data_IF_195651563853
#
_entry.id   IF_195651563853
#
_cell.length_a   1.000
_cell.length_b   1.000
_cell.length_c   1.000
_cell.angle_alpha   90.00
_cell.angle_beta   90.00
_cell.angle_gamma   90.00
#
_symmetry.space_group_name_H-M   'P 1'
#
loop_
_entity.id
_entity.type
_entity.pdbx_description
1 polymer ?
#
# COMPACT_ATOMS: atom_id res chain seq x y z
N UNK A 1 -1.02 10.76 8.45
CA UNK A 1 -1.50 10.10 8.64
C UNK A 1 -2.06 9.81 6.84
N UNK A 2 -1.96 8.86 6.49
CA UNK A 2 -2.53 8.17 5.24
C UNK A 2 -2.90 8.95 4.00
N UNK A 3 -2.57 8.43 2.73
CA UNK A 3 -2.26 9.16 1.12
C UNK A 3 -3.45 9.34 1.14
N UNK A 4 -4.79 9.17 1.70
CA UNK A 4 -6.40 9.74 1.42
C UNK A 4 -6.61 10.20 2.98
N UNK A 5 -7.36 11.47 2.39
CA UNK A 5 -8.33 11.72 3.15
C UNK A 5 -9.20 10.77 3.69
N UNK A 6 -10.37 10.58 4.56
CA UNK A 6 -11.20 9.32 4.80
C UNK A 6 -11.89 9.69 3.38
N UNK A 7 -12.24 10.80 3.37
CA UNK A 7 -13.23 11.38 1.87
C UNK A 7 -12.61 10.75 0.31
N UNK A 8 -11.56 10.37 0.32
CA UNK A 8 -10.76 9.47 -0.79
C UNK A 8 -10.80 7.71 -0.72
N UNK A 9 -11.31 7.49 0.36
CA UNK A 9 -11.00 5.61 0.45
C UNK A 9 -12.80 5.11 0.75
N UNK A 10 -13.08 4.50 0.09
CA UNK A 10 -14.05 3.27 0.66
C UNK A 10 -13.41 1.96 1.17
N UNK A 11 -14.73 1.60 2.31
CA UNK A 11 -14.74 0.57 2.86
C UNK A 11 -15.15 -0.17 1.75
N UNK A 12 -14.55 -1.18 1.95
CA UNK A 12 -14.94 -2.69 0.98
C UNK A 12 -16.10 -3.29 1.49
N UNK A 13 -16.13 -3.59 3.18
CA UNK A 13 -16.58 -4.43 3.46
C UNK A 13 -17.62 -3.66 4.58
N UNK A 14 -18.77 -3.46 5.15
CA UNK A 14 -19.62 -2.69 5.53
C UNK A 14 -19.34 -2.89 7.01
N UNK A 15 -18.71 -3.57 7.54
CA UNK A 15 -18.12 -4.05 9.03
C UNK A 15 -17.44 -3.45 9.68
N UNK A 16 -16.56 -2.76 8.60
CA UNK A 16 -14.97 -1.70 9.23
C UNK A 16 -15.23 -0.64 9.72
N UNK A 17 -14.33 -0.08 10.56
CA UNK A 17 -14.36 1.05 11.12
C UNK A 17 -12.85 1.66 10.81
N UNK A 18 -12.59 2.64 10.37
CA UNK A 18 -10.94 3.13 9.93
C UNK A 18 -10.76 4.29 11.47
N UNK A 19 -9.86 3.95 12.21
CA UNK A 19 -9.30 4.97 13.05
C UNK A 19 -7.63 4.28 12.79
N UNK A 20 -6.76 4.96 11.89
CA UNK A 20 -5.44 4.85 12.20
C UNK A 20 -4.85 6.20 11.85
N UNK A 21 -3.98 7.05 12.90
CA UNK A 21 -3.38 8.08 12.76
C UNK A 21 -2.02 7.86 13.34
N UNK A 22 -1.19 7.98 12.37
CA UNK A 22 0.15 8.05 12.11
C UNK A 22 1.22 9.29 11.83
N UNK A 23 2.04 10.15 12.08
CA UNK A 23 3.02 10.76 11.97
C UNK A 23 4.39 10.19 11.62
N UNK A 24 4.96 9.25 12.26
CA UNK A 24 5.99 8.70 11.97
C UNK A 24 6.08 7.68 11.54
N UNK A 25 6.28 7.53 10.08
CA UNK A 25 6.06 6.38 9.07
C UNK A 25 7.52 5.80 8.69
N UNK A 26 7.81 4.59 8.30
CA UNK A 26 8.59 3.84 7.15
C UNK A 26 7.85 3.57 5.90
N UNK A 27 8.80 3.57 5.11
CA UNK A 27 7.85 3.76 3.67
C UNK A 27 8.85 2.30 2.90
N UNK A 28 8.00 1.49 2.98
CA UNK A 28 8.69 -0.28 2.32
C UNK A 28 8.53 -0.14 0.58
N UNK A 29 9.04 0.00 0.14
CA UNK A 29 9.17 -0.55 -1.19
C UNK A 29 9.86 -1.91 -2.16
N UNK A 30 9.37 -2.44 -3.45
CA UNK A 30 10.38 -3.51 -3.59
C UNK A 30 11.52 -3.18 -4.18
N UNK A 31 12.05 -1.93 -4.16
CA UNK A 31 13.59 -1.78 -4.22
C UNK A 31 14.70 -2.36 -3.56
N UNK A 32 15.63 -2.75 -4.57
CA UNK A 32 16.37 -3.64 -4.09
C UNK A 32 17.16 -2.60 -2.81
N UNK A 33 17.60 -1.26 -3.07
CA UNK A 33 18.45 -0.60 -2.40
C UNK A 33 18.73 -0.53 -1.18
N UNK A 34 17.81 -1.18 -0.13
CA UNK A 34 17.33 -1.46 1.03
C UNK A 34 18.19 -2.47 1.51
N UNK A 35 18.64 -3.55 0.79
CA UNK A 35 19.20 -4.84 0.84
C UNK A 35 20.51 -4.72 1.71
N UNK A 36 20.84 -5.14 2.59
CA UNK A 36 22.37 -4.29 3.24
C UNK A 36 22.53 -3.47 4.74
N UNK A 37 21.21 -3.02 4.32
CA UNK A 37 21.38 -1.73 5.02
C UNK A 37 21.30 -1.93 6.45
N UNK A 38 20.62 -2.77 7.20
CA UNK A 38 20.26 -3.31 8.13
C UNK A 38 19.30 -2.47 9.08
N UNK A 39 18.60 -1.62 8.67
CA UNK A 39 17.61 -0.58 9.39
C UNK A 39 16.03 -1.32 9.72
N UNK A 40 15.99 -2.29 9.51
CA UNK A 40 14.59 -3.61 10.21
C UNK A 40 14.18 -2.99 11.39
N UNK A 41 15.39 -2.86 12.06
CA UNK A 41 14.48 -2.83 13.84
C UNK A 41 14.49 -1.05 13.66
N UNK A 42 14.90 -0.30 12.79
CA UNK A 42 14.63 1.26 12.96
C UNK A 42 12.92 1.30 12.09
N UNK A 43 12.52 0.25 11.39
CA UNK A 43 11.62 0.75 10.75
C UNK A 43 10.22 -0.18 11.47
N UNK A 44 10.29 -1.30 12.37
CA UNK A 44 9.90 -1.65 13.01
C UNK A 44 9.03 -0.98 14.58
N UNK A 45 10.00 0.32 14.51
CA UNK A 45 10.01 1.46 15.84
C UNK A 45 9.50 2.54 15.39
N UNK A 46 8.45 2.69 13.51
CA UNK A 46 7.65 3.62 13.32
C UNK A 46 5.89 3.15 13.75
N UNK A 47 5.58 4.30 13.85
CA UNK A 47 4.17 4.26 13.99
C UNK A 47 3.26 3.52 12.94
N UNK A 48 3.50 3.55 11.84
CA UNK A 48 3.32 2.68 10.72
C UNK A 48 4.21 2.31 9.65
N UNK A 49 4.21 1.13 9.39
CA UNK A 49 4.85 0.84 8.31
C UNK A 49 3.84 0.50 6.69
N UNK A 50 3.94 1.53 5.88
CA UNK A 50 3.28 1.57 4.31
C UNK A 50 4.17 0.84 3.65
N UNK A 51 3.41 -0.11 3.25
CA UNK A 51 4.35 -0.60 1.85
C UNK A 51 3.67 -0.68 1.04
N UNK A 52 4.29 -0.84 -0.47
CA UNK A 52 3.69 -0.36 -1.58
C UNK A 52 3.91 -1.89 -1.93
N UNK A 53 3.51 -2.73 -2.87
CA UNK A 53 3.55 -3.97 -3.85
C UNK A 53 3.49 -5.16 -2.43
N UNK A 54 3.78 -6.38 -3.23
CA UNK A 54 4.07 -7.74 -2.42
C UNK A 54 5.42 -7.46 -2.06
N UNK A 55 5.94 -6.58 -1.37
CA UNK A 55 7.25 -6.53 -1.08
C UNK A 55 7.64 -7.80 -0.34
N UNK A 56 8.61 -8.16 -0.51
CA UNK A 56 8.82 -9.71 0.70
C UNK A 56 9.26 -9.48 1.35
N UNK A 57 9.62 -9.41 2.63
CA UNK A 57 9.81 -9.20 3.85
C UNK A 57 10.59 -10.23 4.57
N UNK A 58 10.37 -11.66 4.23
CA UNK A 58 10.57 -13.24 4.98
C UNK A 58 12.25 -12.84 4.43
N UNK A 59 12.96 -13.32 5.70
CA UNK A 59 14.40 -13.43 5.10
C UNK A 59 15.36 -12.69 4.47
N UNK A 60 14.56 -11.09 4.82
CA UNK A 60 15.18 -9.70 4.52
C UNK A 60 14.71 -9.15 6.05
N UNK A 61 14.37 -9.41 7.39
CA UNK A 61 13.86 -8.98 8.03
C UNK A 61 14.89 -7.84 8.92
N UNK A 62 16.20 -8.10 8.65
CA UNK A 62 17.07 -6.76 9.16
C UNK A 62 17.83 -5.59 8.65
N UNK A 63 17.11 -5.88 6.80
CA UNK A 63 16.92 -4.76 6.13
C UNK A 63 15.47 -4.08 6.21
N UNK A 64 14.50 -5.01 6.16
CA UNK A 64 13.05 -4.00 6.13
C UNK A 64 12.05 -4.36 7.16
N UNK A 65 12.70 -4.88 8.53
CA UNK A 65 11.74 -5.17 9.87
C UNK A 65 10.67 -6.34 9.74
N UNK A 66 10.11 -6.81 10.61
CA UNK A 66 9.34 -8.12 10.11
C UNK A 66 7.90 -7.45 10.16
N UNK A 67 7.28 -6.11 10.86
CA UNK A 67 5.61 -5.77 10.89
C UNK A 67 5.38 -5.08 8.78
N UNK A 68 4.61 -4.98 9.18
CA UNK A 68 3.61 -4.23 7.53
C UNK A 68 2.39 -3.93 8.19
N UNK A 69 2.10 -2.65 8.26
CA UNK A 69 0.79 -1.95 8.41
C UNK A 69 -0.10 -1.69 7.05
N UNK A 70 -0.20 -1.69 5.68
CA UNK A 70 -0.45 -1.73 4.58
C UNK A 70 0.64 -2.12 3.53
N UNK A 71 -0.27 -2.77 2.68
CA UNK A 71 0.01 -3.42 1.42
C UNK A 71 -0.42 -3.24 0.46
N UNK A 72 -0.03 -3.26 -0.90
CA UNK A 72 -0.49 -3.12 -1.91
C UNK A 72 -0.79 -3.83 -2.82
N UNK A 73 -1.56 -5.14 -3.06
CA UNK A 73 -1.53 -6.47 -3.74
C UNK A 73 -1.48 -7.83 -3.64
N UNK A 74 -2.40 -8.08 -3.48
CA UNK A 74 -2.69 -9.88 -3.09
C UNK A 74 -2.05 -11.09 -3.66
N UNK A 75 -0.39 -11.35 -4.05
CA UNK A 75 -0.05 -12.35 -4.37
C UNK A 75 0.02 -13.55 -4.05
N UNK A 76 0.58 -13.74 -2.30
CA UNK A 76 0.78 -14.55 -1.72
C UNK A 76 -0.30 -14.12 -0.18
N UNK A 77 -1.53 -14.44 -0.39
CA UNK A 77 -2.29 -13.95 0.95
C UNK A 77 -1.37 -14.78 2.23
N UNK A 78 -1.20 -15.74 2.76
CA UNK A 78 -0.44 -16.13 3.64
C UNK A 78 0.36 -15.56 4.03
N UNK A 79 1.81 -15.20 3.69
CA UNK A 79 3.03 -14.53 3.61
C UNK A 79 2.29 -13.38 4.34
N UNK A 80 1.29 -12.68 3.40
CA UNK A 80 0.67 -11.04 4.23
C UNK A 80 0.47 -10.97 5.01
N UNK A 81 -0.77 -12.17 5.41
CA UNK A 81 -1.29 -12.37 6.74
C UNK A 81 -0.22 -13.03 7.82
N UNK A 82 0.55 -13.26 7.65
CA UNK A 82 1.83 -13.73 8.93
C UNK A 82 2.10 -12.26 9.39
N UNK A 83 2.56 -11.27 8.58
CA UNK A 83 2.82 -10.25 8.40
C UNK A 83 2.07 -9.33 9.53
N UNK A 84 0.86 -9.20 9.19
CA UNK A 84 -0.50 -8.10 9.59
C UNK A 84 -0.97 -8.17 10.65
N UNK A 85 -0.64 -7.12 11.59
CA UNK A 85 -0.88 -7.12 13.35
C UNK A 85 -2.39 -7.14 13.29
N UNK A 86 -3.23 -7.06 13.96
CA UNK A 86 -4.24 -6.95 14.66
C UNK A 86 -4.27 -5.17 14.85
N UNK A 87 -5.28 -4.69 13.82
CA UNK A 87 -5.39 -3.28 13.38
C UNK A 87 -4.53 -2.51 12.25
N UNK A 88 -4.09 -3.41 11.37
CA UNK A 88 -3.27 -3.34 9.80
C UNK A 88 -4.66 -2.74 9.22
N UNK A 89 -4.34 -1.84 7.71
CA UNK A 89 -5.20 -1.50 7.19
C UNK A 89 -4.46 -1.94 5.70
N UNK A 90 -5.28 -2.61 4.72
CA UNK A 90 -5.04 -2.65 3.79
C UNK A 90 -5.20 -1.98 2.61
N UNK A 91 -5.46 -0.94 1.65
CA UNK A 91 -5.55 -0.02 0.58
C UNK A 91 -5.40 -0.56 -1.08
N UNK A 92 -6.29 -0.81 -1.31
CA UNK A 92 -6.13 -1.54 -2.91
C UNK A 92 -6.34 0.04 -4.09
N UNK A 93 -5.47 -0.15 -4.80
CA UNK A 93 -5.43 0.82 -5.82
C UNK A 93 -5.09 0.40 -7.29
N UNK A 94 -5.94 0.58 -7.46
CA UNK A 94 -6.42 -0.29 -9.55
C UNK A 94 -7.67 0.39 -10.16
N UNK A 95 -7.67 0.36 -11.47
CA UNK A 95 -9.20 0.74 -11.97
C UNK A 95 -10.42 -0.16 -11.41
N UNK A 96 -11.45 0.71 -11.18
CA UNK A 96 -12.63 0.48 -10.92
C UNK A 96 -13.09 -1.21 -11.15
N UNK A 97 -13.35 -1.22 -12.70
CA UNK A 97 -13.16 -2.73 -12.85
C UNK A 97 -12.68 -4.22 -12.32
N UNK A 98 -11.67 -3.98 -12.20
CA UNK A 98 -10.74 -4.67 -11.80
C UNK A 98 -10.19 -4.77 -9.93
N UNK A 99 -11.04 -4.19 -9.32
CA UNK A 99 -11.83 -3.84 -7.97
C UNK A 99 -13.31 -4.15 -7.53
N UNK A 100 -13.85 -4.34 -8.54
CA UNK A 100 -15.62 -4.55 -8.96
C UNK A 100 -15.86 -5.26 -7.33
N UNK A 101 -17.09 -4.87 -6.98
CA UNK A 101 -17.49 -5.98 -5.76
C UNK A 101 -18.27 -7.01 -5.82
N UNK A 102 -17.88 -7.58 -6.82
CA UNK A 102 -18.56 -9.10 -7.19
C UNK A 102 -18.14 -10.43 -6.54
N UNK A 103 -18.78 -10.78 -6.00
CA UNK A 103 -18.57 -12.18 -5.38
C UNK A 103 -17.98 -13.34 -6.11
N UNK A 104 -18.60 -13.17 -7.58
CA UNK A 104 -18.24 -13.99 -8.75
C UNK A 104 -16.73 -13.71 -9.31
N UNK A 105 -16.31 -12.41 -9.32
CA UNK A 105 -14.71 -12.06 -9.67
C UNK A 105 -13.90 -12.79 -8.71
N UNK A 106 -12.85 -13.31 -9.09
CA UNK A 106 -11.86 -14.39 -8.39
C UNK A 106 -11.12 -13.30 -7.31
N UNK A 107 -10.76 -11.84 -7.67
CA UNK A 107 -10.14 -11.14 -6.72
C UNK A 107 -11.36 -11.04 -5.31
N UNK A 108 -12.53 -10.10 -5.86
CA UNK A 108 -12.96 -9.75 -4.39
C UNK A 108 -13.66 -11.09 -3.90
N UNK A 109 -14.08 -12.06 -4.70
CA UNK A 109 -14.61 -13.87 -4.09
C UNK A 109 -13.30 -13.99 -3.05
N UNK A 110 -11.72 -14.34 -3.45
CA UNK A 110 -11.06 -14.57 -2.26
C UNK A 110 -10.94 -13.39 -0.97
N UNK A 111 -10.89 -12.16 -1.57
CA UNK A 111 -10.84 -10.84 -0.76
C UNK A 111 -11.99 -11.08 0.29
N UNK A 112 -13.11 -11.34 0.21
CA UNK A 112 -14.29 -11.90 0.97
C UNK A 112 -14.17 -12.85 1.88
N UNK A 113 -13.26 -13.67 1.23
CA UNK A 113 -12.89 -15.09 2.13
C UNK A 113 -12.27 -14.78 3.39
N UNK A 114 -10.80 -13.92 3.21
CA UNK A 114 -9.92 -13.84 4.03
C UNK A 114 -10.41 -12.64 4.86
N UNK A 115 -11.16 -11.63 4.17
CA UNK A 115 -12.00 -10.44 5.07
C UNK A 115 -13.39 -11.48 6.70
N UNK A 116 -13.86 -12.85 6.14
CA UNK A 116 -14.06 -13.52 6.90
C UNK A 116 -13.71 -13.86 8.11
N UNK A 117 -12.30 -14.31 7.82
CA UNK A 117 -11.12 -14.61 8.60
C UNK A 117 -10.97 -13.70 9.65
N UNK A 118 -10.10 -12.38 8.88
CA UNK A 118 -9.20 -11.65 9.51
C UNK A 118 -10.14 -10.60 9.84
N UNK A 119 -10.81 -9.87 10.94
CA UNK A 119 -11.90 -9.35 11.02
C UNK A 119 -11.28 -8.15 11.63
N UNK A 120 -10.27 -8.23 12.08
CA UNK A 120 -9.50 -6.86 12.97
C UNK A 120 -8.40 -6.39 11.55
N UNK A 121 -8.88 -6.56 10.75
CA UNK A 121 -7.75 -5.88 9.33
C UNK A 121 -9.02 -5.08 8.92
N UNK A 122 -8.78 -3.82 8.07
CA UNK A 122 -9.56 -3.15 7.48
C UNK A 122 -9.09 -2.50 6.25
N UNK A 123 -10.18 -3.35 5.03
CA UNK A 123 -9.94 -3.25 3.67
C UNK A 123 -10.60 -2.10 3.25
N UNK A 124 -9.43 -1.26 2.38
CA UNK A 124 -10.27 0.38 1.69
C UNK A 124 -9.75 -0.10 0.34
N UNK A 125 -10.57 0.54 -0.55
CA UNK A 125 -10.25 0.99 -2.08
C UNK A 125 -10.00 2.36 -2.26
N UNK A 126 -9.42 2.77 -3.06
CA UNK A 126 -9.59 4.40 -3.37
C UNK A 126 -10.58 4.40 -4.06
N UNK A 127 -11.33 5.98 -3.68
CA UNK A 127 -12.19 6.58 -4.64
C UNK A 127 -12.50 6.59 -6.12
N UNK A 128 -12.84 6.48 -7.00
CA UNK A 128 -12.68 6.38 -8.47
C UNK A 128 -12.30 7.89 -9.19
N UNK A 129 -13.01 9.31 -8.09
CA UNK A 129 -12.80 10.37 -8.78
C UNK A 129 -11.44 10.57 -8.25
N UNK A 130 -10.29 10.16 -6.91
CA UNK A 130 -8.90 10.03 -7.59
C UNK A 130 -7.93 9.27 -7.67
N UNK A 131 -8.62 8.17 -8.41
CA UNK A 131 -7.92 7.16 -9.15
C UNK A 131 -7.81 7.49 -10.10
N UNK A 132 -9.07 8.64 -11.19
CA UNK A 132 -8.86 9.29 -12.07
C UNK A 132 -7.63 10.12 -12.14
N UNK A 133 -7.18 10.91 -10.84
CA UNK A 133 -6.57 12.03 -10.23
C UNK A 133 -4.68 11.09 -10.23
N UNK A 134 -4.89 10.27 -10.32
CA UNK A 134 -3.28 9.29 -9.43
C UNK A 134 -3.57 8.91 -11.27
N UNK A 135 -4.53 8.33 -12.25
CA UNK A 135 -3.97 8.19 -13.55
C UNK A 135 -3.60 9.41 -14.53
N UNK A 136 -3.72 10.66 -14.24
CA UNK A 136 -3.69 11.68 -15.41
C UNK A 136 -2.14 11.99 -14.46
N UNK A 137 -1.59 11.77 -12.78
CA UNK A 137 -0.71 12.08 -12.60
C UNK A 137 0.53 10.94 -12.87
N UNK A 138 0.19 10.09 -12.99
CA UNK A 138 0.92 8.44 -14.01
C UNK A 138 1.29 9.08 -14.50
N UNK A 139 0.44 9.45 -15.66
CA UNK A 139 1.25 9.77 -17.25
C UNK A 139 1.42 10.95 -17.09
N UNK A 140 1.44 11.95 -16.72
CA UNK A 140 2.30 13.04 -17.00
C UNK A 140 3.45 13.18 -16.29
N UNK A 141 3.89 12.29 -15.46
CA UNK A 141 5.29 11.91 -14.66
C UNK A 141 6.23 10.77 -15.50
N UNK A 142 4.89 9.77 -15.82
CA UNK A 142 6.10 8.51 -16.75
C UNK A 142 5.80 8.67 -18.01
N UNK A 143 4.70 9.54 -18.49
CA UNK A 143 4.42 9.52 -20.33
C UNK A 143 3.57 8.37 -20.37
N UNK A 144 3.46 7.20 -19.43
CA UNK A 144 2.45 6.50 -20.24
C UNK A 144 1.26 6.36 -19.35
N UNK A 145 0.35 5.67 -19.98
CA UNK A 145 -0.68 5.36 -18.98
C UNK A 145 -0.14 3.84 -18.15
N UNK A 146 -1.34 3.90 -17.13
CA UNK A 146 -0.78 2.78 -16.01
C UNK A 146 -1.18 1.52 -17.00
N UNK A 147 -1.92 1.12 -17.76
CA UNK A 147 -2.24 -0.24 -18.78
C UNK A 147 -1.19 -0.71 -19.81
N UNK A 148 -0.46 0.61 -20.42
CA UNK A 148 0.61 0.61 -21.24
C UNK A 148 1.90 0.50 -20.26
N UNK A 149 2.13 0.75 -18.78
CA UNK A 149 3.00 0.94 -18.12
C UNK A 149 3.58 -0.69 -17.78
N UNK A 150 2.35 -1.88 -17.70
CA UNK A 150 2.63 -2.86 -17.11
C UNK A 150 3.06 -4.06 -18.25
N UNK A 151 2.74 -3.63 -19.37
CA UNK A 151 3.23 -3.97 -20.59
C UNK A 151 4.93 -4.01 -20.62
N UNK A 152 5.59 -2.72 -20.81
CA UNK A 152 7.02 -2.35 -20.58
C UNK A 152 7.67 -2.65 -19.11
N UNK A 153 7.02 -2.85 -17.97
CA UNK A 153 7.80 -3.34 -16.93
C UNK A 153 8.71 -2.16 -16.33
N UNK A 154 8.87 -1.00 -16.68
CA UNK A 154 9.99 -0.13 -16.20
C UNK A 154 9.50 0.78 -15.62
N UNK A 155 8.46 1.33 -14.65
CA UNK A 155 8.14 2.86 -14.31
C UNK A 155 7.22 3.13 -13.22
N UNK A 156 6.72 1.60 -12.64
CA UNK A 156 6.19 1.68 -11.13
C UNK A 156 7.10 2.18 -10.11
N UNK A 157 8.20 1.82 -9.63
CA UNK A 157 8.83 2.26 -8.40
C UNK A 157 9.38 3.81 -8.83
N UNK A 158 9.54 4.79 -9.01
CA UNK A 158 10.25 5.72 -9.67
C UNK A 158 9.00 6.93 -9.44
N UNK A 159 7.73 6.52 -10.30
CA UNK A 159 6.42 7.40 -10.02
C UNK A 159 6.35 6.89 -8.61
N UNK A 160 6.24 6.06 -7.64
CA UNK A 160 5.80 5.84 -6.62
C UNK A 160 6.84 6.96 -5.75
N UNK A 161 8.07 6.42 -5.45
CA UNK A 161 8.52 7.22 -4.96
C UNK A 161 8.71 8.71 -5.05
N UNK A 162 8.83 9.88 -5.86
CA UNK A 162 8.56 11.07 -6.38
C UNK A 162 6.73 11.45 -5.91
N UNK A 163 6.32 10.66 -6.13
CA UNK A 163 4.22 10.48 -5.37
C UNK A 163 4.34 10.90 -3.82
N UNK A 164 5.36 9.80 -3.80
CA UNK A 164 5.51 10.05 -1.82
C UNK A 164 6.02 11.40 -1.14
N UNK A 165 7.34 11.45 -2.26
CA UNK A 165 8.30 12.56 -2.13
C UNK A 165 7.53 14.24 -1.75
N UNK A 166 6.52 14.04 -2.96
CA UNK A 166 5.50 15.42 -3.15
C UNK A 166 4.76 15.31 -1.33
N UNK A 167 4.72 13.94 -1.14
CA UNK A 167 3.14 14.27 -0.09
C UNK A 167 3.72 14.48 1.41
N UNK A 168 5.24 13.95 1.32
CA UNK A 168 5.73 13.98 2.47
C UNK A 168 5.94 15.96 2.85
N UNK A 169 6.05 16.54 2.06
CA UNK A 169 5.81 17.79 1.82
C UNK A 169 4.32 18.30 1.99
N UNK A 170 3.61 18.01 0.95
CA UNK A 170 2.30 18.75 1.26
C UNK A 170 1.70 18.30 2.68
N UNK A 171 1.96 16.81 3.04
CA UNK A 171 0.95 16.73 4.61
C UNK A 171 1.84 16.48 5.93
N UNK A 172 2.84 17.13 5.69
CA UNK A 172 3.84 16.90 6.72
C UNK A 172 3.84 15.83 7.15
N UNK A 173 4.11 14.96 6.76
CA UNK A 173 4.69 13.34 6.98
C UNK A 173 6.58 13.27 6.88
N UNK A 174 6.98 12.89 8.44
CA UNK A 174 7.98 12.11 8.02
C UNK A 174 8.38 10.84 7.57
N UNK A 175 9.20 10.56 6.73
CA UNK A 175 9.82 9.25 6.15
C UNK A 175 10.51 9.18 7.27
N UNK A 176 11.05 7.99 7.82
CA UNK A 176 12.25 7.38 8.79
C UNK A 176 12.92 7.07 7.38
N UNK A 177 12.60 6.23 6.42
CA UNK A 177 12.95 5.22 5.42
C UNK A 177 11.98 5.58 3.80
N UNK A 178 12.60 5.91 2.80
CA UNK A 178 13.85 6.87 2.90
C UNK A 178 13.55 8.25 3.20
N UNK A 179 14.61 8.68 3.44
CA UNK A 179 14.55 10.16 4.39
C UNK A 179 14.38 11.18 3.16
N UNK A 180 13.34 11.95 2.91
CA UNK A 180 12.90 13.17 2.30
C UNK A 180 12.37 14.37 2.46
#
# INVERSE_FOLDING_TARGET
VVFFRESHLLLMFPSQSMTMQCHNCAFLTSSGHILGSRVGDEIDHTECVICINDAPTTGYESDVGGHSSVSYVFRNPNEFLRRTDSHSVIIFWGPPYKIRKDPKAAFYGSLQRVSMTYRDISYLTVTPSKMLTFDDLFLRETGYDRDQSHSQGQHRFITEKRVFARWAKQYNITFTHPRW
#
